data_IF_198939173116
#
_entry.id   IF_198939173116
#
_cell.length_a   1.000
_cell.length_b   1.000
_cell.length_c   1.000
_cell.angle_alpha   90.00
_cell.angle_beta   90.00
_cell.angle_gamma   90.00
#
_symmetry.space_group_name_H-M   'P 1'
#
loop_
_entity.id
_entity.type
_entity.pdbx_description
1 polymer ?
#
# COMPACT_ATOMS: atom_id res chain seq x y z
N UNK A 1 19.86 0.53 -9.33
CA UNK A 1 20.17 0.46 -10.75
C UNK A 1 20.18 -1.16 -10.90
N UNK A 2 19.40 -1.73 -11.60
CA UNK A 2 19.48 -3.41 -11.88
C UNK A 2 20.80 -3.72 -13.14
N UNK A 3 21.31 -4.05 -12.61
CA UNK A 3 22.25 -4.44 -13.83
C UNK A 3 21.67 -5.69 -14.51
N UNK A 4 21.55 -5.45 -16.05
CA UNK A 4 21.03 -6.47 -16.94
C UNK A 4 22.39 -7.28 -16.68
N UNK A 5 22.27 -8.61 -16.10
CA UNK A 5 23.49 -9.51 -16.21
C UNK A 5 23.73 -9.66 -18.23
N UNK A 6 24.76 -10.19 -18.59
CA UNK A 6 24.80 -10.65 -20.20
C UNK A 6 24.78 -12.02 -20.30
N UNK A 7 24.30 -12.75 -19.29
CA UNK A 7 24.12 -14.06 -19.19
C UNK A 7 22.78 -14.80 -19.82
N UNK A 8 22.86 -15.96 -20.58
CA UNK A 8 21.79 -16.08 -21.63
C UNK A 8 21.40 -18.01 -20.67
N UNK A 9 20.16 -18.68 -20.87
CA UNK A 9 20.29 -19.45 -21.24
C UNK A 9 18.29 -20.29 -22.20
N UNK A 10 19.36 -21.49 -22.62
CA UNK A 10 18.66 -22.21 -23.21
C UNK A 10 17.60 -22.90 -22.83
N UNK A 11 16.37 -23.11 -23.68
CA UNK A 11 15.19 -23.92 -23.44
C UNK A 11 15.64 -24.85 -25.04
N UNK A 12 15.60 -25.91 -24.71
CA UNK A 12 14.97 -27.39 -25.58
C UNK A 12 14.57 -27.62 -25.34
N UNK A 13 13.70 -28.12 -27.09
CA UNK A 13 12.28 -28.69 -27.47
C UNK A 13 12.08 -28.97 -28.42
N UNK A 14 11.46 -30.23 -28.66
CA UNK A 14 11.59 -30.64 -30.30
C UNK A 14 13.16 -30.94 -31.31
N UNK A 15 14.73 -30.58 -30.59
CA UNK A 15 15.63 -30.40 -31.20
C UNK A 15 16.18 -28.86 -31.71
N UNK A 16 14.99 -28.09 -31.35
CA UNK A 16 14.77 -26.99 -31.05
C UNK A 16 16.05 -26.19 -29.97
N UNK A 17 16.92 -25.54 -30.13
CA UNK A 17 17.36 -24.39 -29.10
C UNK A 17 16.64 -23.12 -29.19
N UNK A 18 16.31 -22.53 -28.16
CA UNK A 18 15.52 -21.39 -27.60
C UNK A 18 16.15 -20.68 -26.81
N UNK A 19 17.27 -19.72 -26.99
CA UNK A 19 17.82 -18.60 -26.18
C UNK A 19 16.99 -16.88 -25.74
N UNK A 20 17.11 -17.50 -24.22
CA UNK A 20 16.40 -16.35 -23.33
C UNK A 20 17.85 -15.54 -22.40
N UNK A 21 18.03 -14.12 -22.45
CA UNK A 21 18.39 -13.53 -21.67
C UNK A 21 18.26 -13.69 -20.14
N UNK A 22 18.94 -13.17 -19.16
CA UNK A 22 18.95 -13.55 -17.85
C UNK A 22 18.90 -12.01 -17.12
N UNK A 23 18.37 -11.66 -16.19
CA UNK A 23 17.93 -10.30 -15.54
C UNK A 23 18.46 -11.08 -13.53
N UNK A 24 19.57 -10.03 -13.58
CA UNK A 24 20.01 -10.70 -11.93
C UNK A 24 19.38 -9.23 -11.12
N UNK A 25 18.83 -9.51 -9.88
CA UNK A 25 17.93 -8.87 -8.81
C UNK A 25 19.48 -8.25 -8.18
N UNK A 26 19.45 -7.13 -7.10
CA UNK A 26 20.16 -6.81 -6.28
C UNK A 26 20.60 -7.74 -5.05
N UNK A 27 19.83 -8.61 -5.11
CA UNK A 27 20.21 -9.75 -4.17
C UNK A 27 20.39 -11.14 -4.34
N UNK A 28 20.57 -11.11 -5.89
CA UNK A 28 21.76 -12.00 -6.63
C UNK A 28 20.58 -13.36 -7.37
N UNK A 29 19.44 -12.50 -7.53
CA UNK A 29 18.37 -14.09 -7.79
C UNK A 29 18.30 -13.25 -9.18
N UNK A 30 18.36 -14.82 -10.48
CA UNK A 30 18.72 -14.93 -11.22
C UNK A 30 17.17 -15.13 -12.13
N UNK A 31 16.26 -14.07 -12.99
CA UNK A 31 15.42 -14.42 -13.63
C UNK A 31 15.58 -14.41 -15.14
N UNK A 32 14.76 -15.55 -15.81
CA UNK A 32 14.60 -15.54 -17.10
C UNK A 32 13.89 -14.54 -17.75
N UNK A 33 14.19 -13.97 -19.12
CA UNK A 33 13.37 -12.85 -19.75
C UNK A 33 12.44 -13.87 -20.73
N UNK A 34 11.33 -14.28 -20.53
CA UNK A 34 10.46 -14.78 -21.02
C UNK A 34 9.48 -13.87 -21.93
N UNK A 35 9.48 -12.64 -22.18
CA UNK A 35 8.62 -11.65 -22.49
C UNK A 35 8.56 -11.81 -23.92
N UNK A 36 9.09 -12.25 -24.70
CA UNK A 36 8.89 -12.91 -25.85
C UNK A 36 8.60 -14.35 -26.37
N UNK A 37 8.88 -15.16 -25.88
CA UNK A 37 8.58 -16.79 -25.71
C UNK A 37 7.13 -16.94 -26.91
N UNK A 38 5.75 -15.68 -26.50
CA UNK A 38 5.22 -16.63 -27.37
C UNK A 38 4.95 -15.39 -28.55
N UNK A 39 5.75 -14.49 -28.83
CA UNK A 39 5.71 -13.33 -30.10
C UNK A 39 6.74 -14.17 -30.98
N UNK A 40 7.97 -14.52 -30.45
CA UNK A 40 8.73 -14.85 -31.28
C UNK A 40 8.92 -16.46 -31.76
N UNK A 41 8.09 -17.72 -30.48
CA UNK A 41 7.98 -18.71 -30.57
C UNK A 41 6.74 -19.64 -30.81
N UNK A 42 5.91 -19.00 -30.84
CA UNK A 42 4.31 -19.52 -30.40
C UNK A 42 4.20 -20.46 -28.96
N UNK A 43 4.60 -20.31 -28.12
CA UNK A 43 5.10 -20.75 -26.74
C UNK A 43 4.34 -20.03 -25.87
N UNK A 44 3.98 -21.06 -24.74
CA UNK A 44 3.46 -20.43 -23.09
C UNK A 44 3.88 -20.88 -22.31
N UNK A 45 4.71 -20.64 -21.27
CA UNK A 45 4.36 -20.87 -20.02
C UNK A 45 3.29 -21.67 -19.49
N UNK A 46 2.81 -22.55 -18.31
CA UNK A 46 1.90 -22.53 -17.37
C UNK A 46 2.38 -23.10 -16.13
N UNK A 47 1.85 -22.21 -15.56
CA UNK A 47 2.68 -21.73 -14.16
C UNK A 47 1.48 -21.04 -12.78
N UNK A 48 0.41 -22.28 -12.40
CA UNK A 48 -0.58 -22.29 -11.54
C UNK A 48 -0.29 -21.55 -10.85
N UNK A 49 -0.96 -20.27 -10.60
CA UNK A 49 -0.85 -19.78 -9.13
C UNK A 49 0.58 -18.27 -9.09
N UNK A 50 1.47 -18.21 -10.55
CA UNK A 50 2.20 -17.26 -10.45
C UNK A 50 3.97 -17.99 -9.65
N UNK A 51 3.74 -19.06 -8.93
CA UNK A 51 4.92 -19.57 -7.88
C UNK A 51 6.46 -19.29 -8.49
N UNK A 52 6.51 -19.72 -9.61
CA UNK A 52 8.07 -19.37 -10.43
C UNK A 52 7.97 -18.14 -11.24
N UNK A 53 6.96 -17.06 -11.13
CA UNK A 53 7.00 -16.21 -12.47
C UNK A 53 7.35 -14.76 -11.52
N UNK A 54 7.96 -14.18 -11.48
CA UNK A 54 7.86 -12.83 -11.35
C UNK A 54 7.13 -11.68 -12.56
N UNK A 55 5.97 -10.95 -11.80
CA UNK A 55 5.41 -10.25 -12.63
C UNK A 55 6.11 -8.98 -13.31
N UNK A 56 6.79 -8.48 -12.33
CA UNK A 56 7.68 -6.79 -12.03
C UNK A 56 8.56 -6.72 -11.16
N UNK A 57 9.00 -5.84 -11.51
CA UNK A 57 10.44 -5.25 -10.63
C UNK A 57 9.76 -4.34 -9.94
N UNK A 58 10.67 -4.69 -8.37
CA UNK A 58 10.26 -3.45 -7.36
C UNK A 58 11.31 -3.30 -6.56
N UNK A 59 11.31 -2.57 -5.97
CA UNK A 59 12.68 -1.88 -4.69
C UNK A 59 11.56 -1.54 -3.90
N UNK A 60 11.03 -1.90 -3.43
CA UNK A 60 10.01 -1.31 -1.97
C UNK A 60 10.23 -2.51 -1.36
N UNK A 61 10.51 -3.63 -0.93
CA UNK A 61 10.21 -5.13 0.15
C UNK A 61 11.19 -6.09 -0.61
N UNK A 62 12.03 -6.60 0.23
CA UNK A 62 12.67 -8.03 -0.06
C UNK A 62 12.17 -8.41 1.19
N UNK A 63 11.83 -10.20 0.26
CA UNK A 63 11.42 -11.36 1.48
C UNK A 63 12.00 -12.10 1.14
N UNK A 64 12.91 -12.83 2.13
CA UNK A 64 13.31 -14.01 2.10
C UNK A 64 12.85 -15.27 3.10
N UNK A 65 11.83 -16.03 2.82
CA UNK A 65 10.99 -17.28 3.18
C UNK A 65 11.69 -17.72 3.91
N UNK A 66 12.94 -18.47 3.01
CA UNK A 66 14.04 -19.30 4.30
C UNK A 66 15.01 -19.10 5.40
N UNK A 67 15.58 -17.92 5.17
CA UNK A 67 16.34 -16.98 6.56
C UNK A 67 15.07 -15.90 7.41
N UNK A 68 14.15 -15.67 7.05
CA UNK A 68 12.94 -15.01 7.60
C UNK A 68 13.13 -13.48 7.39
N UNK A 69 14.06 -13.30 6.49
CA UNK A 69 14.54 -11.86 6.77
C UNK A 69 12.85 -11.16 5.57
N UNK A 70 12.82 -10.19 6.15
CA UNK A 70 12.07 -8.86 5.79
C UNK A 70 12.65 -7.16 5.82
N UNK A 71 12.91 -6.72 4.81
CA UNK A 71 13.36 -5.45 4.70
C UNK A 71 12.56 -4.06 3.73
N UNK A 72 12.00 -3.07 4.04
CA UNK A 72 11.79 -2.33 3.72
C UNK A 72 12.42 -1.44 3.08
N UNK A 73 12.83 -0.94 1.88
CA UNK A 73 13.86 -0.26 1.27
C UNK A 73 15.29 -0.21 1.95
N UNK A 74 15.47 -1.85 1.81
CA UNK A 74 17.03 -2.09 2.03
C UNK A 74 16.87 -1.97 3.94
N UNK A 75 15.97 -1.53 4.58
CA UNK A 75 16.45 -1.38 6.08
C UNK A 75 15.69 -2.94 6.90
N UNK A 76 15.80 -3.37 7.80
CA UNK A 76 15.36 -4.20 8.53
C UNK A 76 14.03 -4.23 9.10
N UNK A 77 13.14 -4.92 8.97
CA UNK A 77 11.53 -4.79 9.52
C UNK A 77 11.88 -4.70 11.22
N UNK A 78 13.07 -5.17 11.59
CA UNK A 78 13.09 -4.77 13.43
C UNK A 78 13.08 -3.68 14.07
N UNK A 79 14.69 -2.88 12.86
CA UNK A 79 14.72 -1.60 13.04
C UNK A 79 13.90 -0.29 12.71
N UNK A 80 12.82 -0.82 11.90
CA UNK A 80 12.04 0.06 11.56
C UNK A 80 10.73 -0.11 12.81
N UNK A 81 10.79 -1.51 13.24
CA UNK A 81 9.63 -1.17 14.61
C UNK A 81 9.82 -0.57 15.86
N UNK A 82 11.11 -0.69 15.89
CA UNK A 82 11.73 -0.89 17.56
C UNK A 82 12.13 1.15 17.37
N UNK A 83 12.37 1.82 15.81
CA UNK A 83 12.86 3.12 16.32
C UNK A 83 12.30 4.06 15.11
N UNK A 84 11.21 3.39 14.93
CA UNK A 84 10.21 4.39 13.81
C UNK A 84 8.77 4.40 13.75
N UNK A 85 8.19 5.60 13.43
CA UNK A 85 6.86 6.25 13.69
C UNK A 85 6.08 5.13 12.46
N UNK A 86 4.89 5.38 12.58
CA UNK A 86 3.90 4.47 11.44
C UNK A 86 3.89 5.81 9.86
N UNK A 87 3.96 7.11 10.15
CA UNK A 87 3.75 7.61 9.09
C UNK A 87 5.58 8.18 8.47
N UNK A 88 6.68 8.02 9.50
CA UNK A 88 8.11 7.28 8.69
C UNK A 88 7.94 6.56 7.74
N UNK A 89 7.14 5.34 8.26
CA UNK A 89 7.67 4.44 7.84
C UNK A 89 6.78 4.25 6.48
N UNK A 90 5.33 4.49 6.64
CA UNK A 90 4.73 5.16 5.25
C UNK A 90 5.03 6.50 4.00
N UNK A 91 6.07 7.20 5.39
CA UNK A 91 6.63 7.85 3.93
C UNK A 91 8.19 7.00 3.12
N UNK A 92 8.41 6.22 4.35
CA UNK A 92 9.79 5.47 3.54
C UNK A 92 9.42 4.47 2.33
N UNK A 93 7.90 4.24 2.59
CA UNK A 93 7.80 3.53 1.43
C UNK A 93 7.20 3.67 0.44
N UNK A 94 6.72 4.91 0.12
CA UNK A 94 6.42 5.73 -0.94
C UNK A 94 7.12 6.57 -1.38
N UNK A 95 7.91 7.27 -1.13
CA UNK A 95 9.25 7.94 -1.06
C UNK A 95 10.38 7.28 -1.73
N UNK A 96 10.86 6.46 -1.34
CA UNK A 96 12.09 5.67 -0.95
C UNK A 96 13.14 5.41 -0.01
N UNK A 97 13.02 6.59 0.76
CA UNK A 97 14.00 7.32 1.80
C UNK A 97 13.29 7.49 3.07
N UNK A 98 13.99 7.63 3.97
CA UNK A 98 13.38 7.98 5.16
C UNK A 98 13.51 9.68 5.13
N UNK A 99 12.42 10.21 6.15
CA UNK A 99 12.33 11.69 5.87
C UNK A 99 13.28 12.44 6.60
N UNK A 100 13.54 13.37 6.32
CA UNK A 100 14.20 14.37 7.68
C UNK A 100 13.46 14.88 8.38
N UNK A 101 14.00 15.23 9.63
CA UNK A 101 12.88 15.98 10.30
C UNK A 101 11.99 16.67 10.06
N UNK A 102 12.26 17.97 9.09
CA UNK A 102 11.54 18.96 8.60
C UNK A 102 10.44 18.27 7.30
N UNK A 103 11.02 17.65 6.93
CA UNK A 103 9.58 16.52 5.55
C UNK A 103 8.82 15.95 5.98
N UNK A 104 9.32 15.02 7.76
CA UNK A 104 8.51 14.31 8.69
C UNK A 104 7.19 15.24 9.22
N UNK A 105 7.78 16.32 9.69
CA UNK A 105 7.09 17.48 10.67
C UNK A 105 5.84 17.73 9.35
N UNK A 106 6.17 18.60 8.05
CA UNK A 106 5.29 19.00 6.41
C UNK A 106 4.34 17.14 6.26
N UNK A 107 4.45 16.49 6.10
CA UNK A 107 4.07 15.01 6.07
C UNK A 107 3.09 15.19 7.15
N UNK A 108 3.77 14.69 8.45
CA UNK A 108 2.21 14.70 8.97
C UNK A 108 1.61 15.83 9.42
N UNK A 109 1.75 17.28 8.96
CA UNK A 109 0.77 18.58 8.83
C UNK A 109 -0.34 18.06 7.69
N UNK A 110 0.52 17.48 6.64
CA UNK A 110 -0.54 17.29 5.28
C UNK A 110 -1.20 16.10 6.02
N UNK A 111 -1.03 15.34 6.41
CA UNK A 111 -1.72 14.16 6.82
C UNK A 111 -3.09 14.41 8.05
N UNK A 112 -2.86 15.60 9.01
CA UNK A 112 -3.71 16.18 9.73
C UNK A 112 -4.87 17.08 9.37
N UNK A 113 -4.21 17.54 8.14
CA UNK A 113 -5.18 18.52 7.20
C UNK A 113 -6.26 17.85 6.65
N UNK A 114 -5.90 17.09 6.25
CA UNK A 114 -6.64 15.68 5.35
C UNK A 114 -7.48 14.26 6.12
N UNK A 115 -7.71 14.41 7.38
CA UNK A 115 -8.16 13.52 8.47
C UNK A 115 -9.59 13.21 8.02
N UNK A 116 -10.28 14.73 8.11
CA UNK A 116 -11.72 14.89 7.85
C UNK A 116 -12.48 13.79 6.40
N UNK A 117 -13.39 13.16 6.76
CA UNK A 117 -14.29 13.08 5.74
C UNK A 117 -15.17 13.68 5.00
N UNK A 118 -16.06 14.15 3.98
CA UNK A 118 -16.94 14.90 3.56
C UNK A 118 -17.84 14.46 4.14
N UNK A 119 -18.72 15.38 5.13
CA UNK A 119 -19.94 14.76 5.53
C UNK A 119 -21.00 14.67 5.27
N UNK A 120 -21.26 14.25 4.09
CA UNK A 120 -22.16 13.53 3.00
C UNK A 120 -21.81 12.13 2.95
N UNK A 121 -20.48 11.51 2.68
CA UNK A 121 -20.19 10.37 3.54
C UNK A 121 -21.10 9.66 4.73
N UNK A 122 -21.38 10.36 5.63
CA UNK A 122 -21.86 9.46 6.90
C UNK A 122 -23.25 9.14 6.42
N UNK A 123 -24.02 9.74 5.76
CA UNK A 123 -25.36 9.38 5.18
C UNK A 123 -25.04 7.73 4.62
N UNK A 124 -23.74 7.03 3.33
CA UNK A 124 -23.60 5.69 3.43
C UNK A 124 -23.41 5.11 4.39
N UNK A 125 -22.33 5.75 4.88
CA UNK A 125 -22.09 4.84 6.40
C UNK A 125 -23.49 4.72 7.14
N UNK A 126 -24.77 5.26 7.50
CA UNK A 126 -25.93 5.28 8.00
C UNK A 126 -26.69 4.81 7.07
N UNK A 127 -26.35 4.04 5.67
CA UNK A 127 -27.72 3.57 5.31
C UNK A 127 -26.93 2.34 4.95
N UNK A 128 -25.87 1.57 5.70
CA UNK A 128 -25.81 0.21 6.15
C UNK A 128 -26.49 -0.20 7.50
N UNK A 129 -26.78 -1.27 6.92
CA UNK A 129 -27.30 -2.79 8.24
C UNK A 129 -27.05 -2.15 9.33
N UNK A 130 -27.34 -2.39 10.92
CA UNK A 130 -26.04 -2.50 12.03
C UNK A 130 -26.05 -3.79 11.87
N UNK A 131 -24.98 -3.90 12.41
CA UNK A 131 -24.15 -5.56 12.66
C UNK A 131 -23.71 -5.89 11.45
N UNK A 132 -23.66 -5.21 9.79
CA UNK A 132 -23.02 -5.42 8.93
C UNK A 132 -21.28 -5.25 9.25
N UNK A 133 -21.18 -6.35 8.78
CA UNK A 133 -19.31 -6.70 8.58
C UNK A 133 -18.65 -5.81 8.23
N UNK A 134 -17.50 -4.82 9.14
CA UNK A 134 -16.65 -4.00 9.28
C UNK A 134 -15.69 -3.50 7.76
N UNK A 135 -15.19 -5.22 7.07
CA UNK A 135 -14.93 -5.11 6.39
C UNK A 135 -15.58 -4.68 4.96
N UNK A 136 -17.12 -5.08 4.68
CA UNK A 136 -18.04 -4.49 3.73
C UNK A 136 -17.79 -3.11 3.68
N UNK A 137 -17.93 -2.45 5.01
CA UNK A 137 -18.27 -0.96 5.05
C UNK A 137 -16.95 -0.43 4.34
N UNK A 138 -15.81 -0.83 4.92
CA UNK A 138 -14.82 -0.18 5.00
C UNK A 138 -14.69 -0.43 3.32
N UNK A 139 -14.99 -1.68 2.83
CA UNK A 139 -14.68 -1.68 1.04
C UNK A 139 -15.38 -0.82 0.33
N UNK A 140 -17.30 -0.97 0.96
CA UNK A 140 -17.78 -0.06 0.25
C UNK A 140 -17.57 1.44 0.11
N UNK A 141 -17.30 1.92 1.66
CA UNK A 141 -16.85 3.67 1.86
C UNK A 141 -15.93 3.93 1.58
N UNK A 142 -14.20 3.20 1.44
CA UNK A 142 -12.89 3.41 0.30
C UNK A 142 -13.83 3.70 -0.80
N UNK A 143 -14.41 2.67 -1.58
CA UNK A 143 -14.53 3.03 -3.18
C UNK A 143 -15.68 4.18 -3.27
N UNK A 144 -16.58 4.31 -2.56
CA UNK A 144 -17.34 5.53 -2.46
C UNK A 144 -16.60 6.95 -2.20
N UNK A 145 -15.39 6.98 -1.47
CA UNK A 145 -14.25 8.17 -1.41
C UNK A 145 -14.14 8.61 -2.71
N UNK A 146 -14.03 8.14 -4.10
CA UNK A 146 -13.76 8.26 -5.26
C UNK A 146 -14.65 9.48 -5.73
N UNK A 147 -15.97 9.29 -5.89
CA UNK A 147 -17.12 10.12 -5.73
C UNK A 147 -17.09 11.20 -5.79
N UNK A 148 -16.11 11.68 -4.32
CA UNK A 148 -16.23 13.11 -3.55
C UNK A 148 -14.54 13.37 -3.88
N UNK A 149 -13.58 12.95 -4.76
CA UNK A 149 -12.36 13.39 -4.60
C UNK A 149 -12.21 13.34 -6.67
N UNK A 150 -12.59 13.39 -7.31
CA UNK A 150 -12.68 13.45 -8.47
C UNK A 150 -11.64 14.31 -9.64
N UNK A 151 -11.27 15.35 -8.83
CA UNK A 151 -10.23 16.29 -9.19
C UNK A 151 -8.71 15.65 -9.09
N UNK A 152 -8.69 14.63 -9.00
CA UNK A 152 -7.30 13.61 -8.69
C UNK A 152 -7.38 12.31 -9.16
N UNK A 153 -8.26 11.91 -9.77
CA UNK A 153 -8.51 10.51 -10.58
C UNK A 153 -7.65 10.69 -12.06
N UNK A 154 -7.11 11.22 -12.57
CA UNK A 154 -5.81 11.17 -13.74
C UNK A 154 -4.57 10.45 -12.78
N UNK A 155 -4.33 9.41 -13.33
CA UNK A 155 -3.20 8.00 -12.55
C UNK A 155 -1.58 8.84 -13.29
N UNK A 156 -1.91 9.81 -14.34
CA UNK A 156 -0.66 10.23 -15.11
C UNK A 156 -0.19 11.34 -14.55
N UNK A 157 -1.04 12.05 -13.84
CA UNK A 157 -0.74 13.01 -12.85
C UNK A 157 -0.24 13.20 -11.51
N UNK A 158 1.10 13.34 -11.71
CA UNK A 158 2.22 12.96 -10.66
C UNK A 158 1.71 13.82 -9.16
N UNK A 159 1.23 15.09 -9.45
CA UNK A 159 0.41 15.95 -8.19
C UNK A 159 -0.75 15.28 -7.50
N UNK A 160 -1.87 14.90 -8.65
CA UNK A 160 -3.28 14.24 -8.56
C UNK A 160 -2.28 12.80 -7.60
N UNK A 161 -1.40 12.24 -8.05
CA UNK A 161 -1.68 10.83 -7.03
C UNK A 161 -0.87 10.82 -6.46
N UNK A 162 0.03 11.71 -6.14
CA UNK A 162 0.60 12.65 -4.12
C UNK A 162 -0.44 12.73 -3.52
N UNK A 163 -1.35 13.48 -4.42
CA UNK A 163 -2.61 14.21 -3.33
C UNK A 163 -3.47 12.86 -2.71
N UNK A 164 -3.43 12.53 -3.70
CA UNK A 164 -4.91 10.61 -3.55
C UNK A 164 -3.73 9.75 -2.54
N UNK A 165 -2.86 9.88 -2.98
CA UNK A 165 -1.96 8.86 -2.10
C UNK A 165 -2.08 9.80 -0.31
N UNK A 166 -2.03 10.81 -0.21
CA UNK A 166 -2.13 11.59 1.33
C UNK A 166 -3.07 11.34 1.77
N UNK A 167 -4.35 11.60 0.87
CA UNK A 167 -5.67 11.59 1.83
C UNK A 167 -6.12 10.44 2.01
N UNK A 168 -5.89 9.33 0.84
CA UNK A 168 -5.87 7.80 1.37
C UNK A 168 -5.12 7.70 2.87
N UNK A 169 -4.32 7.84 2.71
CA UNK A 169 -3.23 7.69 4.09
C UNK A 169 -4.03 8.16 5.21
N UNK A 170 -4.82 9.61 5.18
CA UNK A 170 -4.99 10.27 6.04
C UNK A 170 -6.76 9.83 6.33
N UNK A 171 -7.36 9.26 5.78
CA UNK A 171 -9.08 9.20 5.90
C UNK A 171 -9.47 8.01 5.71
N UNK A 172 -8.30 6.83 5.76
CA UNK A 172 -8.37 5.43 5.67
C UNK A 172 -8.83 5.36 6.99
N UNK A 173 -8.16 5.47 8.23
CA UNK A 173 -8.23 5.51 9.77
C UNK A 173 -9.60 5.59 10.09
N UNK A 174 -10.08 7.37 9.61
CA UNK A 174 -11.31 7.82 9.80
C UNK A 174 -12.87 6.83 9.27
N UNK A 175 -12.43 6.15 8.43
CA UNK A 175 -13.24 5.19 7.38
C UNK A 175 -13.17 3.89 8.49
N UNK A 176 -12.13 3.56 8.41
CA UNK A 176 -11.95 2.31 9.61
C UNK A 176 -12.63 2.05 10.87
N UNK A 177 -12.54 3.54 11.63
CA UNK A 177 -13.61 3.53 12.86
C UNK A 177 -14.78 3.86 12.80
N UNK A 178 -15.14 4.29 11.99
CA UNK A 178 -16.60 4.65 11.66
C UNK A 178 -17.19 3.45 11.72
N UNK A 179 -16.51 2.15 10.56
CA UNK A 179 -16.95 0.99 9.67
C UNK A 179 -17.35 0.24 11.15
N UNK A 180 -16.02 0.06 12.23
CA UNK A 180 -16.35 0.11 13.71
C UNK A 180 -17.34 0.37 14.17
N UNK A 181 -17.60 1.86 14.78
CA UNK A 181 -18.50 2.44 15.26
C UNK A 181 -19.76 2.01 14.76
N UNK A 182 -20.26 1.71 13.65
CA UNK A 182 -21.07 1.66 12.76
C UNK A 182 -21.74 0.18 13.33
N UNK A 183 -20.59 -0.83 13.05
CA UNK A 183 -21.04 -2.58 13.24
C UNK A 183 -21.39 -2.65 15.27
N UNK A 184 -21.02 -1.91 15.94
CA UNK A 184 -20.90 -1.71 17.38
C UNK A 184 -22.48 -1.15 17.87
N UNK A 185 -22.91 0.50 17.09
CA UNK A 185 -24.05 1.11 17.20
C UNK A 185 -23.52 1.99 18.18
N UNK A 186 -22.34 2.59 17.92
CA UNK A 186 -22.15 3.70 18.92
C UNK A 186 -21.85 4.78 18.07
N UNK A 187 -21.82 5.70 18.57
CA UNK A 187 -21.63 7.50 17.84
C UNK A 187 -20.23 7.25 16.93
N UNK A 188 -20.34 8.24 16.45
CA UNK A 188 -18.97 8.26 15.13
C UNK A 188 -18.49 9.18 16.15
N UNK A 189 -16.92 9.02 16.51
CA UNK A 189 -15.89 10.15 16.95
C UNK A 189 -15.27 10.42 16.03
N UNK A 190 -14.91 12.16 15.66
CA UNK A 190 -14.24 13.01 15.00
C UNK A 190 -12.78 13.07 15.06
N UNK A 191 -11.77 12.99 14.21
CA UNK A 191 -10.20 12.94 13.89
C UNK A 191 -10.25 14.10 14.87
N UNK A 192 -8.81 14.30 15.98
CA UNK A 192 -7.92 15.20 16.52
C UNK A 192 -6.67 15.74 16.19
N UNK A 193 -6.22 16.76 15.93
CA UNK A 193 -5.44 17.11 15.36
C UNK A 193 -3.97 16.82 16.23
N UNK A 194 -4.96 17.23 17.65
CA UNK A 194 -3.29 16.98 19.25
C UNK A 194 -3.11 15.83 19.16
N UNK A 195 -3.66 14.76 18.36
CA UNK A 195 -2.95 13.77 18.67
C UNK A 195 -1.86 13.30 17.10
N UNK A 196 -1.08 12.03 17.96
CA UNK A 196 -0.71 11.39 16.77
C UNK A 196 -1.21 10.18 15.97
N UNK A 197 -1.03 9.78 14.62
CA UNK A 197 -1.57 8.99 13.67
C UNK A 197 -2.64 7.94 14.36
N UNK A 198 -1.42 7.37 15.20
CA UNK A 198 -1.86 6.11 15.64
C UNK A 198 -3.11 6.45 16.96
N UNK A 199 -2.65 7.46 18.09
CA UNK A 199 -3.68 7.57 19.27
C UNK A 199 -4.87 8.40 18.46
N UNK A 200 -4.79 8.90 17.22
CA UNK A 200 -5.96 9.74 16.82
C UNK A 200 -6.96 8.26 15.92
N UNK A 201 -6.26 7.28 15.76
CA UNK A 201 -6.68 6.32 15.33
C UNK A 201 -7.64 5.20 16.59
N UNK A 202 -6.90 5.09 17.31
CA UNK A 202 -7.41 4.35 18.95
C UNK A 202 -8.49 5.60 19.76
N UNK A 203 -8.37 6.76 19.52
CA UNK A 203 -9.49 7.86 20.19
C UNK A 203 -10.51 7.04 19.39
N UNK A 204 -10.48 7.48 17.75
CA UNK A 204 -11.95 7.26 17.21
C UNK A 204 -12.57 6.10 17.35
N UNK A 205 -11.51 5.02 17.38
CA UNK A 205 -12.30 3.75 17.30
C UNK A 205 -12.64 3.41 19.01
N UNK A 206 -12.15 3.89 19.99
CA UNK A 206 -13.00 3.65 20.96
C UNK A 206 -13.06 4.53 21.87
N UNK A 207 -13.10 5.92 21.69
CA UNK A 207 -13.11 6.97 22.51
C UNK A 207 -14.93 7.26 22.46
N UNK A 208 -15.78 7.53 23.64
CA UNK A 208 -17.24 7.88 23.41
C UNK A 208 -17.36 9.41 23.37
N UNK A 209 -18.40 10.09 22.94
CA UNK A 209 -18.67 11.11 23.55
C UNK A 209 -19.19 11.95 25.04
N UNK A 210 -18.83 11.07 26.03
CA UNK A 210 -19.69 11.02 27.51
C UNK A 210 -18.38 11.29 28.28
N UNK A 211 -17.41 10.72 28.13
CA UNK A 211 -16.04 10.58 28.67
C UNK A 211 -14.48 11.10 27.92
N UNK A 212 -13.46 12.25 28.33
CA UNK A 212 -12.20 11.85 27.47
C UNK A 212 -11.30 10.06 27.66
N UNK A 213 -11.15 10.19 26.55
CA UNK A 213 -10.38 8.57 26.37
C UNK A 213 -9.04 8.87 26.40
#
# INVERSE_FOLDING_TARGET
>A
MFNTSEGEVTLTHDDKEYTFPTVTGTENETGVDISRLRADHKKITLDYGFANTAPCRSAITYVNGETGELRYRGYKIEELADQASFPEVAYLLINGELPSKAELEEYEAELRGHTLLNEEMKALFDAFPRGAHPMGILSSATAGMSTFYERYHDPKDADAVKESTVRLMAKLPTVAAFAYKKSIGQPYMYPRNDLDYSSNFLQMMFGLPVEEY
#
